data_IF_329932156067
#
_entry.id   IF_329932156067
#
_cell.length_a   1.000
_cell.length_b   1.000
_cell.length_c   1.000
_cell.angle_alpha   90.00
_cell.angle_beta   90.00
_cell.angle_gamma   90.00
#
_symmetry.space_group_name_H-M   'P 1'
#
loop_
_entity.id
_entity.type
_entity.pdbx_description
1 polymer ?
#
# COMPACT_ATOMS: atom_id res chain seq x y z
N UNK A 1 29.59 -70.87 6.21
CA UNK A 1 28.34 -69.93 7.13
C UNK A 1 26.99 -69.92 7.15
N UNK A 2 26.77 -70.43 8.64
CA UNK A 2 25.24 -71.01 8.90
C UNK A 2 24.15 -69.96 7.71
N UNK A 3 22.81 -70.42 8.06
CA UNK A 3 22.18 -69.81 7.27
C UNK A 3 21.49 -68.27 7.99
N UNK A 4 21.77 -68.38 9.18
CA UNK A 4 21.46 -67.32 10.52
C UNK A 4 22.59 -66.20 10.26
N UNK A 5 23.66 -66.68 9.92
CA UNK A 5 24.99 -65.74 9.60
C UNK A 5 24.57 -64.93 8.43
N UNK A 6 24.11 -65.70 7.26
CA UNK A 6 23.56 -64.89 6.34
C UNK A 6 22.52 -63.55 5.79
N UNK A 7 21.35 -64.20 7.59
CA UNK A 7 20.05 -63.09 7.04
C UNK A 7 20.85 -61.94 8.21
N UNK A 8 21.68 -62.41 9.29
CA UNK A 8 22.34 -60.88 9.83
C UNK A 8 22.71 -59.33 9.25
N UNK A 9 24.03 -60.50 8.36
CA UNK A 9 24.68 -59.62 7.24
C UNK A 9 23.76 -58.99 5.79
N UNK A 10 22.87 -59.61 5.36
CA UNK A 10 21.44 -58.72 5.06
C UNK A 10 20.74 -57.50 5.64
N UNK A 11 20.24 -57.86 6.94
CA UNK A 11 19.45 -56.96 7.86
C UNK A 11 20.61 -55.98 8.28
N UNK A 12 21.49 -55.76 8.19
CA UNK A 12 22.85 -54.64 8.53
C UNK A 12 23.24 -54.04 7.51
N UNK A 13 22.88 -54.91 5.87
CA UNK A 13 23.03 -53.80 4.65
C UNK A 13 22.20 -52.99 4.75
N UNK A 14 20.88 -53.49 4.55
CA UNK A 14 19.44 -52.41 4.35
C UNK A 14 19.38 -51.25 5.55
N UNK A 15 19.57 -51.88 6.94
CA UNK A 15 19.97 -50.57 7.89
C UNK A 15 20.84 -49.58 7.32
N UNK A 16 22.49 -49.98 6.97
CA UNK A 16 23.07 -49.08 6.50
C UNK A 16 22.97 -48.72 5.72
N UNK A 17 22.42 -48.54 4.48
CA UNK A 17 21.35 -48.27 2.96
C UNK A 17 20.42 -47.16 3.39
N UNK A 18 19.74 -47.33 4.51
CA UNK A 18 18.67 -46.33 4.88
C UNK A 18 19.20 -45.05 5.54
N UNK A 19 20.29 -45.25 6.63
CA UNK A 19 20.62 -44.48 7.17
C UNK A 19 21.85 -43.46 6.19
N UNK A 20 22.31 -44.12 4.89
CA UNK A 20 22.81 -43.42 4.07
C UNK A 20 21.73 -42.15 2.84
N UNK A 21 20.90 -42.87 2.62
CA UNK A 21 19.48 -42.03 2.07
C UNK A 21 19.35 -41.09 2.89
N UNK A 22 19.21 -41.33 4.31
CA UNK A 22 18.62 -39.80 4.88
C UNK A 22 19.56 -39.11 5.21
N UNK A 23 20.50 -39.69 5.75
CA UNK A 23 21.83 -38.70 5.74
C UNK A 23 22.15 -37.90 4.01
N UNK A 24 21.64 -38.68 2.91
CA UNK A 24 22.69 -37.38 1.92
C UNK A 24 20.93 -36.54 1.96
N UNK A 25 19.47 -37.32 2.12
CA UNK A 25 18.51 -36.21 1.57
C UNK A 25 18.58 -35.11 2.97
N UNK A 26 19.12 -35.20 4.01
CA UNK A 26 19.28 -34.04 4.89
C UNK A 26 20.08 -33.11 4.82
N UNK A 27 20.95 -33.51 4.01
CA UNK A 27 22.33 -32.67 3.27
C UNK A 27 22.22 -31.99 2.14
N UNK A 28 20.86 -32.62 0.96
CA UNK A 28 20.38 -31.71 0.48
C UNK A 28 20.05 -31.02 0.80
N UNK A 29 18.90 -31.34 1.42
CA UNK A 29 17.96 -30.13 2.18
C UNK A 29 18.45 -28.90 2.72
N UNK A 30 19.99 -28.88 3.49
CA UNK A 30 20.95 -28.38 4.17
C UNK A 30 21.00 -27.45 2.91
N UNK A 31 21.12 -27.76 1.82
CA UNK A 31 21.68 -26.72 0.57
C UNK A 31 20.83 -25.96 -0.20
N UNK A 32 20.04 -25.76 0.17
CA UNK A 32 18.85 -25.24 -0.07
C UNK A 32 18.70 -23.64 0.42
N UNK A 33 19.25 -23.67 1.97
CA UNK A 33 18.99 -22.83 2.68
C UNK A 33 19.56 -22.03 3.26
N UNK A 34 20.82 -21.88 2.45
CA UNK A 34 21.74 -20.46 2.46
C UNK A 34 21.26 -19.45 1.59
N UNK A 35 21.01 -18.78 2.02
CA UNK A 35 19.81 -17.06 1.56
C UNK A 35 21.36 -16.51 0.35
N UNK A 36 21.04 -16.05 -1.11
CA UNK A 36 22.15 -15.51 -1.48
C UNK A 36 22.74 -14.48 -0.91
N UNK A 37 23.84 -13.75 -1.17
CA UNK A 37 24.54 -12.86 -0.40
C UNK A 37 23.69 -11.62 -1.05
N UNK A 38 23.15 -10.42 -0.21
CA UNK A 38 22.29 -9.49 -0.44
C UNK A 38 22.74 -8.73 -1.60
N UNK A 39 22.57 -8.26 -2.83
CA UNK A 39 22.58 -7.31 -3.65
C UNK A 39 23.36 -6.23 -3.30
N UNK A 40 24.47 -6.03 -3.69
CA UNK A 40 25.21 -4.81 -3.12
C UNK A 40 23.70 -3.94 -3.62
N UNK A 41 23.00 -2.54 -2.81
CA UNK A 41 22.58 -1.52 -3.07
C UNK A 41 22.78 -0.94 -4.38
N UNK A 42 21.36 -0.74 -5.31
CA UNK A 42 21.50 -0.09 -6.74
C UNK A 42 21.64 1.57 -6.35
N UNK A 43 23.02 1.62 -6.99
CA UNK A 43 23.54 3.31 -6.99
C UNK A 43 22.69 3.92 -7.60
N UNK A 44 21.76 3.69 -8.48
CA UNK A 44 20.56 4.18 -8.84
C UNK A 44 19.61 4.74 -7.87
N UNK A 45 19.22 3.92 -6.58
CA UNK A 45 18.73 4.08 -5.49
C UNK A 45 19.28 5.02 -4.92
N UNK A 46 20.32 5.31 -4.38
CA UNK A 46 21.17 6.23 -3.78
C UNK A 46 21.65 7.51 -4.61
N UNK A 47 21.41 7.35 -5.42
CA UNK A 47 20.80 8.48 -6.46
C UNK A 47 20.33 9.43 -6.37
N UNK A 48 18.70 8.37 -5.79
CA UNK A 48 17.66 9.52 -5.44
C UNK A 48 17.67 9.91 -3.75
N UNK A 49 18.59 9.80 -3.36
CA UNK A 49 18.56 10.16 -2.21
C UNK A 49 18.64 11.70 -1.81
N UNK A 50 17.67 12.73 -2.40
CA UNK A 50 17.89 13.97 -2.10
C UNK A 50 16.45 14.32 -1.54
N UNK A 51 16.78 15.41 -0.21
CA UNK A 51 16.37 15.96 0.87
C UNK A 51 15.40 15.54 1.79
N UNK A 52 16.27 15.10 3.04
CA UNK A 52 15.76 14.62 4.22
C UNK A 52 14.61 15.71 4.73
N UNK A 53 14.80 16.63 3.94
CA UNK A 53 13.78 18.10 4.99
C UNK A 53 11.69 17.67 4.58
N UNK A 54 11.21 17.03 3.61
CA UNK A 54 10.09 16.33 3.76
C UNK A 54 10.13 14.85 4.69
N UNK A 55 10.08 15.25 5.95
CA UNK A 55 9.58 14.60 6.83
C UNK A 55 8.37 14.16 6.39
N UNK A 56 7.94 12.48 6.12
CA UNK A 56 6.80 11.81 5.51
C UNK A 56 5.77 12.11 6.10
N UNK A 57 4.94 13.28 7.08
CA UNK A 57 3.69 13.57 7.29
C UNK A 57 2.80 13.30 6.23
N UNK A 58 2.46 12.40 5.60
CA UNK A 58 0.84 12.09 5.48
C UNK A 58 0.22 12.99 4.75
N UNK A 59 0.23 13.01 3.55
CA UNK A 59 0.36 13.96 2.37
C UNK A 59 -1.08 13.82 1.97
N UNK A 60 -1.43 12.85 2.83
CA UNK A 60 -3.26 12.10 2.04
C UNK A 60 -4.44 13.44 2.52
N UNK A 61 -3.99 14.38 3.61
CA UNK A 61 -4.90 15.64 3.43
C UNK A 61 -4.93 16.46 2.92
N UNK A 62 -3.28 16.50 1.76
CA UNK A 62 -3.45 17.39 0.52
C UNK A 62 -4.21 16.96 -0.35
N UNK A 63 -4.91 15.70 -0.60
CA UNK A 63 -5.56 15.28 -1.61
C UNK A 63 -6.65 15.08 -1.93
N UNK A 64 -7.73 15.60 -1.05
CA UNK A 64 -8.49 16.16 -0.93
C UNK A 64 -9.26 17.63 -1.34
N UNK A 65 -8.32 18.19 -0.71
CA UNK A 65 -7.95 19.60 -1.05
C UNK A 65 -7.76 20.49 -2.48
N UNK A 66 -6.55 19.32 -2.50
CA UNK A 66 -5.94 19.62 -4.39
C UNK A 66 -6.37 19.60 -5.39
N UNK A 67 -7.12 18.18 -5.16
CA UNK A 67 -7.76 17.41 -6.06
C UNK A 67 -9.22 17.33 -6.40
N UNK A 68 -10.02 18.16 -5.52
CA UNK A 68 -11.59 17.97 -5.78
C UNK A 68 -11.97 18.88 -6.55
N UNK A 69 -12.53 18.33 -7.56
CA UNK A 69 -13.19 19.16 -8.92
C UNK A 69 -14.29 20.46 -8.56
N UNK A 70 -14.48 20.37 -7.19
CA UNK A 70 -15.15 21.58 -6.54
C UNK A 70 -14.57 22.66 -5.64
N UNK A 71 -13.14 22.81 -6.36
CA UNK A 71 -12.52 24.16 -6.34
C UNK A 71 -13.80 24.89 -6.79
N UNK A 72 -14.78 24.84 -7.70
CA UNK A 72 -15.54 25.62 -8.31
C UNK A 72 -17.00 25.52 -6.99
N UNK A 73 -16.89 24.43 -6.27
CA UNK A 73 -17.95 25.08 -4.91
C UNK A 73 -17.16 25.89 -3.82
N UNK A 74 -15.33 26.01 -3.95
CA UNK A 74 -14.92 27.33 -3.02
C UNK A 74 -14.97 28.20 -3.56
N UNK A 75 -15.10 28.21 -5.35
CA UNK A 75 -15.13 29.51 -6.18
C UNK A 75 -16.80 30.32 -5.79
N UNK A 76 -18.12 29.58 -5.87
CA UNK A 76 -19.44 29.70 -5.72
C UNK A 76 -19.88 30.90 -4.56
N UNK A 77 -18.48 31.35 -3.24
CA UNK A 77 -18.68 32.72 -3.00
C UNK A 77 -19.14 32.24 -1.04
N UNK A 78 -19.13 30.92 -1.07
CA UNK A 78 -19.58 30.68 0.41
C UNK A 78 -18.68 30.62 1.47
N UNK A 79 -17.67 30.61 0.87
CA UNK A 79 -16.31 30.60 1.88
C UNK A 79 -15.10 31.54 1.60
N UNK A 80 -15.61 32.42 2.14
CA UNK A 80 -14.66 34.03 2.36
C UNK A 80 -12.73 33.62 2.02
N UNK A 81 -11.88 34.13 1.96
CA UNK A 81 -10.56 34.29 2.17
C UNK A 81 -10.16 34.22 3.19
N UNK A 82 -10.64 34.86 4.19
CA UNK A 82 -10.56 35.17 5.79
C UNK A 82 -10.59 33.24 6.27
N UNK A 83 -11.37 33.07 5.94
CA UNK A 83 -11.91 31.67 6.41
C UNK A 83 -11.12 30.21 5.99
N UNK A 84 -10.99 30.44 4.66
CA UNK A 84 -9.99 29.24 3.94
C UNK A 84 -8.38 29.84 4.95
N UNK A 85 -8.55 30.73 5.44
CA UNK A 85 -7.07 30.82 6.08
C UNK A 85 -7.25 30.76 7.62
N UNK A 86 -8.09 31.08 8.06
CA UNK A 86 -8.55 30.36 9.32
C UNK A 86 -8.76 28.78 9.56
N UNK A 87 -9.03 28.58 8.72
CA UNK A 87 -9.37 27.12 8.06
C UNK A 87 -7.61 26.06 8.48
N UNK A 88 -7.05 27.02 7.14
CA UNK A 88 -5.81 26.68 7.12
C UNK A 88 -5.17 26.72 8.29
N UNK A 89 -5.14 27.15 9.17
CA UNK A 89 -4.39 26.94 10.97
C UNK A 89 -4.90 26.21 11.26
N UNK A 90 -6.24 25.75 11.43
CA UNK A 90 -6.52 24.43 12.36
C UNK A 90 -5.45 23.09 11.60
N UNK A 91 -5.70 23.08 10.47
CA UNK A 91 -5.20 21.93 9.40
C UNK A 91 -3.51 21.92 9.54
N UNK A 92 -3.06 23.11 10.37
CA UNK A 92 -1.24 23.22 10.52
C UNK A 92 -1.40 22.72 11.83
N UNK A 93 -2.49 22.20 12.55
CA UNK A 93 -1.94 21.81 14.36
C UNK A 93 -1.19 20.38 14.34
N UNK A 94 -0.38 20.38 15.37
CA UNK A 94 -0.02 19.50 15.38
C UNK A 94 -0.34 18.24 16.30
N UNK A 95 -1.46 18.25 16.90
CA UNK A 95 -2.04 17.46 18.08
C UNK A 95 -3.55 17.95 17.74
N UNK A 96 -4.01 16.78 17.98
CA UNK A 96 -6.03 16.90 18.38
C UNK A 96 -6.45 17.58 19.17
N UNK A 97 -5.52 17.86 19.95
CA UNK A 97 -6.50 18.87 21.50
C UNK A 97 -5.82 20.63 21.08
N UNK A 98 -4.71 20.90 19.98
CA UNK A 98 -4.66 21.83 19.73
C UNK A 98 -5.53 22.46 18.31
N UNK A 99 -5.60 21.62 17.65
CA UNK A 99 -6.78 21.50 16.16
C UNK A 99 -8.33 21.91 16.65
N UNK A 100 -8.63 21.32 17.70
CA UNK A 100 -10.04 21.35 18.23
C UNK A 100 -10.30 22.89 18.63
N UNK A 101 -9.22 23.11 19.75
CA UNK A 101 -9.05 24.54 20.39
C UNK A 101 -9.09 25.70 19.29
N UNK A 102 -8.16 25.33 18.43
CA UNK A 102 -8.30 26.35 16.97
C UNK A 102 -9.82 26.35 16.55
N UNK A 103 -10.48 24.99 16.15
CA UNK A 103 -11.44 25.36 15.43
C UNK A 103 -12.75 25.75 16.63
N UNK A 104 -12.91 25.66 17.54
CA UNK A 104 -13.34 26.38 18.70
C UNK A 104 -13.37 27.94 18.79
N UNK A 105 -12.42 28.73 18.23
CA UNK A 105 -11.96 29.66 17.67
C UNK A 105 -12.55 30.06 16.72
N UNK A 106 -12.75 29.41 15.59
CA UNK A 106 -13.20 29.72 14.67
C UNK A 106 -14.55 30.25 14.72
N UNK A 107 -15.16 31.41 14.00
CA UNK A 107 -16.29 31.83 13.84
C UNK A 107 -17.26 31.10 13.96
N UNK A 108 -18.38 30.88 14.66
CA UNK A 108 -19.51 29.23 14.54
C UNK A 108 -20.45 29.52 13.35
N UNK A 109 -20.58 30.38 12.73
CA UNK A 109 -21.52 30.32 11.26
C UNK A 109 -20.59 29.72 10.50
N UNK A 110 -19.85 29.50 10.15
CA UNK A 110 -18.94 28.77 8.98
C UNK A 110 -19.18 27.29 9.50
N UNK A 111 -18.23 26.35 10.46
CA UNK A 111 -18.19 25.46 10.77
C UNK A 111 -19.82 24.95 11.30
N UNK A 112 -21.02 25.49 11.67
CA UNK A 112 -22.32 24.77 11.75
C UNK A 112 -23.03 24.64 10.55
N UNK A 113 -23.11 25.69 9.46
CA UNK A 113 -23.60 25.51 8.12
C UNK A 113 -23.23 24.51 6.93
N UNK A 114 -22.01 24.43 7.00
CA UNK A 114 -21.00 23.66 5.71
C UNK A 114 -20.88 22.51 6.16
N UNK A 115 -21.62 21.27 5.70
CA UNK A 115 -21.45 20.23 6.11
C UNK A 115 -19.74 19.69 5.50
N UNK A 116 -19.42 20.23 4.56
CA UNK A 116 -17.76 19.71 4.03
C UNK A 116 -16.99 20.40 4.73
N UNK A 117 -17.34 21.32 5.66
CA UNK A 117 -15.86 22.10 6.29
C UNK A 117 -16.11 21.00 7.51
N UNK A 118 -17.11 20.70 8.28
CA UNK A 118 -17.44 20.06 9.30
C UNK A 118 -16.67 18.19 8.82
N UNK A 119 -16.68 17.60 7.70
CA UNK A 119 -16.70 16.97 7.64
C UNK A 119 -14.86 16.46 7.33
N UNK A 120 -14.28 18.22 6.32
CA UNK A 120 -12.69 18.20 6.60
C UNK A 120 -12.49 18.22 8.25
N UNK A 121 -12.96 19.12 8.97
CA UNK A 121 -12.81 19.20 10.06
C UNK A 121 -12.42 17.88 11.01
N UNK A 122 -13.59 16.88 10.69
CA UNK A 122 -13.47 15.49 11.59
C UNK A 122 -12.69 14.69 10.86
N UNK A 123 -12.68 14.72 9.49
CA UNK A 123 -11.45 13.25 9.18
C UNK A 123 -9.91 14.22 9.66
N UNK A 124 -9.59 15.27 9.94
CA UNK A 124 -8.67 16.09 10.73
C UNK A 124 -8.26 15.23 11.80
N UNK A 125 -9.52 15.48 12.65
CA UNK A 125 -9.62 15.67 13.99
C UNK A 125 -9.15 14.04 14.14
N UNK A 126 -9.77 12.91 13.41
CA UNK A 126 -9.74 11.86 13.31
C UNK A 126 -8.22 11.28 12.96
N UNK A 127 -7.51 11.89 11.74
CA UNK A 127 -5.90 11.82 11.63
C UNK A 127 -5.25 12.01 13.27
N UNK A 128 -4.90 12.86 13.45
CA UNK A 128 -4.39 13.54 14.63
C UNK A 128 -4.62 12.52 15.84
N UNK A 129 -6.06 12.25 16.32
CA UNK A 129 -6.03 11.27 16.93
C UNK A 129 -5.45 9.73 16.54
N UNK A 130 -5.40 9.09 15.86
CA UNK A 130 -4.89 7.83 15.44
C UNK A 130 -3.40 8.11 15.16
N UNK A 131 -2.82 9.29 15.00
CA UNK A 131 -1.31 9.41 15.22
C UNK A 131 -1.14 9.62 16.16
N UNK A 132 -2.00 10.00 17.65
CA UNK A 132 -1.54 10.39 18.83
C UNK A 132 -2.05 8.63 19.42
N UNK A 133 -2.30 7.45 18.75
CA UNK A 133 -3.08 6.32 19.03
C UNK A 133 -4.38 6.33 20.04
N UNK A 134 -5.15 7.40 20.06
CA UNK A 134 -6.30 7.82 20.26
C UNK A 134 -7.56 7.02 19.41
N UNK A 135 -7.42 5.43 19.56
CA UNK A 135 -8.41 5.00 18.28
C UNK A 135 -9.85 5.06 18.58
N UNK A 136 -9.91 5.27 19.92
CA UNK A 136 -11.79 6.05 20.29
C UNK A 136 -12.06 7.26 19.73
N UNK A 137 -11.42 7.86 20.34
CA UNK A 137 -11.35 9.58 19.37
C UNK A 137 -11.74 9.44 18.01
N UNK A 138 -10.39 8.86 17.43
CA UNK A 138 -10.26 8.43 16.19
C UNK A 138 -11.27 7.95 15.35
N UNK A 139 -11.94 6.74 15.68
CA UNK A 139 -13.28 5.96 15.35
C UNK A 139 -14.31 6.87 15.37
N UNK A 140 -14.42 8.28 16.50
CA UNK A 140 -15.40 8.40 16.50
C UNK A 140 -15.92 9.70 15.55
N UNK A 141 -14.62 10.37 15.47
CA UNK A 141 -14.47 11.56 14.79
C UNK A 141 -14.41 11.17 13.21
N UNK A 142 -13.96 10.20 12.62
CA UNK A 142 -14.29 9.36 11.12
C UNK A 142 -16.18 9.00 11.44
N UNK A 143 -16.66 8.04 11.85
CA UNK A 143 -17.57 8.52 11.88
C UNK A 143 -18.81 9.34 11.93
N UNK A 144 -18.38 10.74 12.50
CA UNK A 144 -18.65 11.80 12.47
C UNK A 144 -18.39 12.35 11.45
N UNK A 145 -17.36 12.19 10.77
CA UNK A 145 -17.77 12.76 9.44
C UNK A 145 -18.29 11.67 8.33
N UNK A 146 -18.64 10.73 8.70
CA UNK A 146 -19.47 10.04 7.46
C UNK A 146 -20.84 10.89 7.58
N UNK A 147 -21.59 10.84 9.07
CA UNK A 147 -22.64 11.07 8.75
C UNK A 147 -22.97 12.54 8.57
N UNK A 148 -22.25 13.28 7.96
CA UNK A 148 -22.60 14.75 7.31
C UNK A 148 -22.89 14.32 6.09
N UNK A 149 -22.45 13.11 5.51
CA UNK A 149 -22.78 12.28 4.11
C UNK A 149 -23.18 13.41 3.07
N UNK A 150 -22.99 13.44 2.38
CA UNK A 150 -23.17 14.58 0.97
C UNK A 150 -23.47 13.65 -0.41
N UNK A 151 -22.77 12.22 -0.10
CA UNK A 151 -23.48 11.45 -1.29
C UNK A 151 -22.19 10.49 -2.01
N UNK A 152 -21.20 12.17 -2.35
CA UNK A 152 -20.14 11.51 -3.08
C UNK A 152 -18.59 12.28 -2.90
N UNK A 153 -18.57 12.81 -1.64
CA UNK A 153 -16.93 13.92 -1.26
C UNK A 153 -15.86 12.64 -1.25
N UNK A 154 -14.82 13.11 -1.43
CA UNK A 154 -13.48 13.01 -1.22
C UNK A 154 -13.55 12.97 0.31
N UNK A 155 -14.13 13.62 0.98
CA UNK A 155 -14.14 13.69 2.85
C UNK A 155 -14.76 12.11 3.23
N UNK A 156 -15.70 11.80 2.42
CA UNK A 156 -16.25 10.45 2.60
C UNK A 156 -15.83 9.11 2.61
N UNK A 157 -14.65 9.31 1.59
CA UNK A 157 -13.68 8.67 1.29
C UNK A 157 -12.22 8.16 2.69
N UNK A 158 -11.86 9.71 2.57
CA UNK A 158 -10.78 9.81 3.73
C UNK A 158 -11.94 9.47 5.07
N UNK A 159 -12.54 9.30 5.53
CA UNK A 159 -13.24 8.96 6.66
C UNK A 159 -13.17 7.68 6.55
N UNK A 160 -13.46 6.74 5.59
CA UNK A 160 -13.34 5.36 5.34
C UNK A 160 -12.24 4.45 5.56
N UNK A 161 -10.89 5.50 4.75
CA UNK A 161 -9.74 5.19 4.86
C UNK A 161 -9.32 4.95 6.53
N UNK A 162 -9.82 5.93 7.01
CA UNK A 162 -9.32 6.56 8.09
C UNK A 162 -9.96 4.89 9.82
N UNK A 163 -11.18 5.15 9.22
CA UNK A 163 -11.80 3.56 10.19
C UNK A 163 -10.93 1.95 9.72
N UNK A 164 -10.70 2.19 8.29
CA UNK A 164 -10.04 0.98 7.72
C UNK A 164 -8.52 0.78 8.75
N UNK A 165 -7.89 2.48 8.86
CA UNK A 165 -6.55 2.00 9.59
C UNK A 165 -7.01 2.05 10.92
N UNK A 166 -7.65 2.56 11.87
CA UNK A 166 -8.10 2.22 12.75
C UNK A 166 -8.67 0.65 13.50
N UNK A 167 -9.07 -0.39 12.30
CA UNK A 167 -9.59 -1.50 11.84
C UNK A 167 -8.47 -2.37 12.03
N UNK A 168 -7.03 -1.62 11.36
CA UNK A 168 -6.15 -2.67 11.73
C UNK A 168 -4.85 -2.57 12.83
N UNK A 169 -5.58 -1.60 13.02
CA UNK A 169 -4.43 -1.33 14.34
C UNK A 169 -5.24 -1.81 15.42
N UNK A 170 -6.89 -2.15 15.29
CA UNK A 170 -7.16 -3.14 16.44
C UNK A 170 -6.61 -4.30 15.78
N UNK A 171 -5.60 -4.79 15.11
CA UNK A 171 -6.06 -6.21 14.17
C UNK A 171 -7.25 -6.88 13.45
N UNK A 172 -7.80 -6.19 13.79
CA UNK A 172 -9.09 -6.60 12.71
C UNK A 172 -9.06 -5.90 10.72
N UNK A 173 -8.06 -7.39 10.36
CA UNK A 173 -7.70 -6.94 8.97
C UNK A 173 -8.89 -7.09 7.75
N UNK A 174 -10.25 -7.81 8.24
CA UNK A 174 -11.55 -7.82 7.45
C UNK A 174 -12.26 -6.92 7.80
N UNK A 175 -12.33 -6.14 8.76
CA UNK A 175 -12.79 -4.61 8.63
C UNK A 175 -11.99 -3.57 7.81
N UNK A 176 -10.94 -3.67 7.88
CA UNK A 176 -9.91 -2.49 7.90
C UNK A 176 -10.10 -2.92 5.77
N UNK A 177 -9.96 -4.07 5.51
CA UNK A 177 -10.14 -4.07 3.97
C UNK A 177 -11.36 -3.71 3.59
N UNK A 178 -12.34 -4.10 4.35
CA UNK A 178 -13.91 -4.07 4.08
C UNK A 178 -14.38 -2.23 3.68
N UNK A 179 -13.47 -1.59 4.65
CA UNK A 179 -13.32 0.24 4.95
C UNK A 179 -12.29 0.86 3.74
N UNK A 180 -11.48 0.41 3.72
CA UNK A 180 -10.23 0.42 2.44
C UNK A 180 -10.85 0.44 0.84
N UNK A 181 -12.02 -0.93 0.80
CA UNK A 181 -12.73 -0.72 -0.41
C UNK A 181 -13.90 -0.06 -0.07
N UNK A 182 -14.29 0.58 0.68
CA UNK A 182 -15.78 1.41 0.47
C UNK A 182 -15.19 2.64 0.52
N UNK A 183 -14.03 3.20 0.77
CA UNK A 183 -13.40 4.60 0.20
C UNK A 183 -12.68 4.53 -1.73
N UNK A 184 -12.40 3.56 -1.69
CA UNK A 184 -11.86 3.62 -3.30
C UNK A 184 -13.35 3.41 -3.95
N UNK A 185 -14.09 2.64 -3.41
CA UNK A 185 -15.75 2.54 -3.76
C UNK A 185 -16.62 4.43 -4.23
N UNK A 186 -15.80 4.94 -2.96
CA UNK A 186 -16.60 6.64 -2.67
C UNK A 186 -15.67 7.43 -3.86
N UNK A 187 -14.14 7.02 -3.79
CA UNK A 187 -13.64 8.18 -4.66
C UNK A 187 -12.10 6.97 -5.55
N UNK A 188 -12.40 6.39 -6.43
CA UNK A 188 -11.88 5.69 -7.42
C UNK A 188 -10.20 6.18 -6.92
N UNK A 189 -9.74 7.07 -7.26
CA UNK A 189 -8.18 7.61 -7.42
C UNK A 189 -8.14 7.99 -5.78
N UNK A 190 -8.37 7.04 -4.57
CA UNK A 190 -8.02 7.65 -3.56
C UNK A 190 -6.96 6.47 -3.25
N UNK A 191 -5.45 7.23 -3.63
CA UNK A 191 -4.30 6.48 -3.35
C UNK A 191 -3.77 5.64 -1.90
N UNK A 192 -3.82 6.21 -0.93
CA UNK A 192 -4.00 6.00 0.23
C UNK A 192 -4.71 4.59 1.08
N UNK A 193 -6.12 4.21 0.10
CA UNK A 193 -6.98 3.52 0.44
C UNK A 193 -6.65 2.04 -1.00
N UNK A 194 -5.86 2.51 -1.87
CA UNK A 194 -5.57 1.64 -3.00
C UNK A 194 -4.14 1.19 -2.44
N UNK A 195 -3.75 1.68 -1.91
CA UNK A 195 -1.81 1.43 -1.01
C UNK A 195 -2.25 0.04 0.00
N UNK A 196 -2.99 0.47 1.23
CA UNK A 196 -3.86 -0.55 2.21
C UNK A 196 -4.08 -1.21 1.62
N UNK A 197 -5.27 -1.71 0.34
CA UNK A 197 -5.79 -2.57 -0.15
C UNK A 197 -4.50 -4.05 -1.11
N UNK A 198 -3.58 -2.77 -1.37
CA UNK A 198 -2.20 -3.36 -2.25
C UNK A 198 -1.64 -4.08 -1.07
N UNK A 199 -0.95 -3.86 0.24
CA UNK A 199 -0.43 -4.09 1.12
C UNK A 199 -1.24 -5.09 1.72
N UNK A 200 -2.45 -5.38 2.18
CA UNK A 200 -3.22 -6.77 2.72
C UNK A 200 -3.40 -7.77 1.94
N UNK A 201 -3.19 -7.58 0.52
CA UNK A 201 -2.94 -8.78 -0.37
C UNK A 201 -1.75 -8.99 -0.57
N UNK A 202 -0.68 -8.53 -0.14
CA UNK A 202 0.44 -8.80 -0.29
C UNK A 202 1.11 -9.80 0.81
N UNK A 203 0.64 -9.29 2.25
CA UNK A 203 0.41 -10.52 3.43
C UNK A 203 -0.21 -11.55 3.33
N UNK A 204 -1.64 -11.32 2.75
CA UNK A 204 -2.29 -12.22 2.66
C UNK A 204 -1.78 -13.70 1.75
N UNK A 205 -2.35 -14.66 2.91
CA UNK A 205 -1.57 -16.33 2.49
C UNK A 205 -2.86 -16.93 1.43
N UNK A 206 -1.79 -16.65 -0.09
CA UNK A 206 -2.34 -17.44 -0.97
C UNK A 206 -4.15 -17.36 -1.50
N UNK A 207 -4.25 -16.51 -2.73
CA UNK A 207 -5.56 -16.42 -3.06
C UNK A 207 -7.04 -16.19 -2.00
N UNK A 208 -7.71 -15.07 -2.06
CA UNK A 208 -8.56 -14.51 -1.74
C UNK A 208 -9.55 -13.46 -1.56
N UNK A 209 -10.36 -12.97 -1.18
CA UNK A 209 -10.70 -11.80 -1.28
C UNK A 209 -10.01 -10.52 -1.54
N UNK A 210 -8.50 -10.26 -0.30
CA UNK A 210 -7.35 -9.44 -0.19
C UNK A 210 -6.94 -9.46 -1.13
N UNK A 211 -6.45 -10.97 -1.76
CA UNK A 211 -5.50 -10.90 -2.71
C UNK A 211 -6.12 -10.55 -4.36
N UNK A 212 -7.07 -10.55 -4.16
CA UNK A 212 -8.37 -10.20 -5.72
C UNK A 212 -8.43 -8.80 -5.62
N UNK A 213 -8.98 -8.08 -4.28
CA UNK A 213 -8.93 -6.46 -4.17
C UNK A 213 -7.53 -5.93 -4.28
N UNK A 214 -6.41 -6.69 -4.00
CA UNK A 214 -5.12 -6.13 -4.45
C UNK A 214 -4.74 -5.81 -5.75
N UNK A 215 -5.40 -7.16 -6.27
CA UNK A 215 -4.54 -7.38 -7.85
C UNK A 215 -5.59 -5.82 -8.32
N UNK A 216 -6.99 -5.33 -8.61
CA UNK A 216 -7.54 -4.33 -8.54
C UNK A 216 -7.24 -2.93 -8.34
N UNK A 217 -6.74 -2.87 -7.00
CA UNK A 217 -5.82 -1.92 -6.11
C UNK A 217 -4.53 -1.47 -7.09
N UNK A 218 -3.60 -2.68 -7.37
CA UNK A 218 -2.52 -2.16 -8.17
C UNK A 218 -2.83 -1.81 -9.80
N UNK A 219 -3.85 -2.48 -10.26
CA UNK A 219 -4.40 -2.10 -11.63
C UNK A 219 -4.86 -0.59 -11.77
N UNK A 220 -5.34 -0.03 -10.56
CA UNK A 220 -5.31 1.60 -10.51
C UNK A 220 -4.67 2.25 -10.46
N UNK A 221 -3.79 2.15 -9.40
CA UNK A 221 -2.28 2.87 -8.62
C UNK A 221 -1.52 2.62 -10.17
N UNK A 222 -1.52 1.87 -11.17
CA UNK A 222 -0.57 1.72 -12.29
C UNK A 222 -1.42 3.01 -13.16
N UNK A 223 -2.10 3.70 -13.36
CA UNK A 223 -3.13 4.53 -13.91
C UNK A 223 -2.70 6.02 -12.98
N UNK A 224 -2.15 5.97 -12.33
CA UNK A 224 -1.85 7.36 -11.70
C UNK A 224 -0.76 7.98 -11.88
N UNK A 225 -0.84 9.13 -12.01
CA UNK A 225 0.31 10.14 -12.35
C UNK A 225 0.74 10.88 -10.93
N UNK A 226 1.89 10.35 -10.70
CA UNK A 226 2.21 11.64 -9.60
C UNK A 226 2.73 10.92 -8.21
N UNK A 227 2.42 9.58 -7.94
CA UNK A 227 2.66 8.75 -7.08
C UNK A 227 3.85 8.49 -6.38
N UNK A 228 4.90 9.08 -6.83
CA UNK A 228 7.00 9.06 -6.93
C UNK A 228 6.97 8.91 -5.19
N UNK A 229 6.21 10.20 -4.75
CA UNK A 229 6.77 10.26 -3.15
C UNK A 229 6.73 8.87 -2.22
N UNK A 230 5.05 8.24 -2.97
CA UNK A 230 4.70 6.63 -2.18
C UNK A 230 5.39 5.90 -2.63
N UNK A 231 6.20 5.63 -3.58
CA UNK A 231 6.34 4.44 -4.62
C UNK A 231 7.46 4.07 -3.61
N UNK A 232 8.79 4.75 -3.14
CA UNK A 232 10.00 4.47 -2.71
C UNK A 232 9.57 3.76 -1.10
N UNK A 233 8.58 4.73 0.16
CA UNK A 233 8.79 3.67 0.80
C UNK A 233 8.06 2.56 0.62
N UNK A 234 6.70 2.75 -0.03
CA UNK A 234 6.47 1.23 -0.10
C UNK A 234 7.58 -0.32 -0.79
N UNK A 235 8.27 0.53 -1.87
CA UNK A 235 9.45 -0.83 -2.32
C UNK A 235 10.04 -1.12 -1.27
N UNK A 236 10.40 -0.03 0.04
CA UNK A 236 11.15 -0.54 1.14
C UNK A 236 10.45 -1.41 1.87
N UNK A 237 8.94 -1.36 1.67
CA UNK A 237 8.32 -2.11 2.65
C UNK A 237 8.11 -3.62 1.93
N UNK A 238 8.05 -3.48 0.60
CA UNK A 238 7.77 -4.68 -0.04
C UNK A 238 9.40 -5.67 0.09
N UNK A 239 10.48 -5.34 0.08
CA UNK A 239 11.67 -5.58 0.14
C UNK A 239 11.52 -6.06 1.47
N UNK A 240 11.65 -5.55 2.47
CA UNK A 240 11.89 -5.57 4.19
C UNK A 240 10.46 -7.08 4.37
N UNK A 241 9.40 -7.26 3.70
CA UNK A 241 8.48 -8.38 4.08
C UNK A 241 9.60 -9.72 3.14
N UNK A 242 10.51 -9.24 2.72
CA UNK A 242 10.75 -10.46 1.58
C UNK A 242 9.84 -11.36 0.37
N UNK A 243 8.77 -10.31 0.26
CA UNK A 243 7.67 -10.95 -0.18
C UNK A 243 8.05 -11.33 -1.61
N UNK A 244 7.83 -12.51 -1.80
CA UNK A 244 7.68 -13.50 -3.50
C UNK A 244 6.89 -13.78 -3.70
N UNK A 245 5.57 -13.68 -3.88
CA UNK A 245 4.34 -13.35 -4.54
C UNK A 245 4.58 -12.69 -5.91
N UNK A 246 3.61 -13.07 -6.78
CA UNK A 246 2.93 -12.90 -8.19
C UNK A 246 2.69 -10.93 -7.80
N UNK A 247 1.91 -11.13 -7.07
CA UNK A 247 1.76 -9.64 -6.78
C UNK A 247 2.40 -8.91 -6.18
N UNK A 248 3.36 -9.21 -5.11
CA UNK A 248 4.42 -8.48 -5.06
C UNK A 248 5.47 -8.18 -6.20
N UNK A 249 5.65 -9.09 -7.24
CA UNK A 249 6.71 -8.83 -8.48
C UNK A 249 5.60 -7.71 -9.03
N UNK A 250 4.32 -7.87 -9.08
CA UNK A 250 3.65 -6.69 -10.31
C UNK A 250 3.51 -5.50 -9.33
N UNK A 251 2.85 -5.29 -8.11
CA UNK A 251 3.44 -4.20 -7.32
C UNK A 251 5.00 -3.48 -7.69
N UNK A 252 5.68 -4.10 -7.28
CA UNK A 252 7.04 -3.67 -7.53
C UNK A 252 7.06 -3.10 -8.87
N UNK A 253 7.08 -3.64 -9.83
CA UNK A 253 6.90 -3.25 -11.24
C UNK A 253 6.04 -1.75 -10.91
N UNK A 254 4.97 -1.57 -10.77
CA UNK A 254 4.18 -0.39 -10.74
C UNK A 254 4.94 0.61 -9.69
N UNK A 255 5.78 -0.07 -8.78
CA UNK A 255 6.18 1.13 -8.03
C UNK A 255 7.51 1.61 -8.81
N UNK A 256 8.38 1.10 -9.34
CA UNK A 256 9.46 0.90 -10.21
C UNK A 256 9.65 2.15 -11.19
N UNK A 257 8.47 1.54 -11.80
CA UNK A 257 7.75 2.76 -13.12
C UNK A 257 7.33 4.65 -12.51
N UNK A 258 6.65 4.14 -11.76
CA UNK A 258 6.49 5.41 -10.54
C UNK A 258 7.50 6.04 -9.95
N UNK A 259 8.36 5.39 -9.93
CA UNK A 259 9.94 5.87 -9.97
C UNK A 259 10.93 6.70 -11.09
N UNK A 260 10.03 6.40 -12.08
CA UNK A 260 10.81 6.56 -13.12
C UNK A 260 11.95 5.46 -13.63
N UNK A 261 11.83 4.32 -13.03
CA UNK A 261 12.82 3.35 -13.15
C UNK A 261 11.98 1.94 -14.31
N UNK A 262 12.19 2.52 -15.22
CA UNK A 262 11.15 1.63 -16.27
C UNK A 262 12.43 -0.02 -17.07
N UNK A 263 13.63 -0.01 -16.60
CA UNK A 263 14.19 -0.90 -16.62
C UNK A 263 13.93 -1.71 -15.48
N UNK A 264 13.92 -1.47 -14.70
CA UNK A 264 13.82 -2.06 -13.34
C UNK A 264 12.43 -2.52 -13.21
N UNK A 265 11.54 -1.72 -13.53
CA UNK A 265 9.82 -2.32 -13.58
C UNK A 265 9.91 -3.58 -15.00
N UNK A 266 10.18 -3.76 -16.34
CA UNK A 266 10.40 -4.96 -17.07
C UNK A 266 11.16 -5.67 -16.28
N UNK A 267 12.36 -5.58 -15.51
CA UNK A 267 12.56 -6.51 -14.32
C UNK A 267 11.39 -7.17 -13.78
N UNK A 268 11.05 -6.62 -12.83
CA UNK A 268 10.00 -7.24 -11.64
C UNK A 268 8.96 -7.87 -12.51
N UNK A 269 8.23 -7.29 -14.02
CA UNK A 269 7.31 -7.79 -14.90
C UNK A 269 7.76 -9.11 -15.24
N UNK A 270 9.16 -9.61 -15.42
CA UNK A 270 9.57 -10.34 -16.23
C UNK A 270 9.32 -11.55 -14.61
N UNK A 271 10.07 -10.98 -13.78
CA UNK A 271 10.09 -12.06 -12.46
C UNK A 271 8.28 -12.61 -12.40
N UNK A 272 7.64 -11.52 -12.28
CA UNK A 272 5.89 -11.95 -11.96
C UNK A 272 5.93 -13.43 -13.37
N UNK A 273 5.89 -13.19 -14.77
CA UNK A 273 5.84 -13.76 -15.40
C UNK A 273 6.38 -15.10 -15.20
N UNK A 274 7.71 -14.97 -15.08
CA UNK A 274 8.16 -16.38 -14.72
C UNK A 274 7.57 -17.44 -13.81
N UNK A 275 7.14 -16.49 -12.80
CA UNK A 275 6.30 -17.10 -11.85
C UNK A 275 5.15 -17.44 -11.62
N UNK A 276 4.21 -16.58 -12.48
CA UNK A 276 2.86 -17.34 -13.74
C UNK A 276 2.92 -17.99 -14.16
N UNK A 277 4.09 -18.58 -14.81
CA UNK A 277 4.37 -19.83 -15.45
C UNK A 277 4.82 -20.94 -14.77
N UNK A 278 5.06 -21.00 -13.42
CA UNK A 278 5.59 -22.15 -12.49
C UNK A 278 3.95 -21.95 -11.93
N UNK A 279 3.41 -20.97 -11.50
CA UNK A 279 2.22 -21.29 -10.34
C UNK A 279 1.38 -20.33 -11.13
N UNK A 280 -0.23 -20.72 -10.67
CA UNK A 280 -1.27 -20.06 -11.31
C UNK A 280 -1.80 -19.23 -10.98
N UNK A 281 -1.53 -17.83 -11.69
CA UNK A 281 -1.61 -16.29 -11.39
C UNK A 281 -3.60 -16.17 -11.83
N UNK A 282 -3.59 -14.86 -10.97
CA UNK A 282 -4.94 -14.59 -11.34
C UNK A 282 -5.33 -14.21 -12.96
N UNK A 283 -6.16 -14.23 -13.70
CA UNK A 283 -6.30 -13.58 -14.77
C UNK A 283 -5.96 -12.12 -14.78
N UNK A 284 -6.64 -11.38 -14.20
CA UNK A 284 -6.79 -9.48 -13.78
C UNK A 284 -5.37 -9.20 -13.05
N UNK A 285 -4.56 -10.15 -12.71
CA UNK A 285 -2.98 -9.58 -12.91
C UNK A 285 -2.60 -10.17 -14.29
N UNK A 286 -2.67 -10.97 -15.02
CA UNK A 286 -1.79 -11.39 -16.15
C UNK A 286 -2.48 -10.19 -16.86
N UNK A 287 -3.45 -10.35 -17.69
CA UNK A 287 -4.18 -9.26 -18.00
C UNK A 287 -3.40 -7.59 -17.67
N UNK A 288 -3.42 -7.20 -16.43
CA UNK A 288 -2.61 -5.79 -15.96
C UNK A 288 -1.19 -5.61 -16.42
N UNK A 289 -0.20 -6.79 -16.14
CA UNK A 289 0.92 -7.32 -16.54
C UNK A 289 1.44 -6.91 -18.12
N UNK A 290 0.08 -7.97 -18.73
CA UNK A 290 0.25 -7.62 -20.28
C UNK A 290 0.10 -6.10 -20.90
N UNK A 291 -0.96 -5.53 -20.17
CA UNK A 291 -1.07 -3.93 -20.71
C UNK A 291 -0.29 -3.22 -20.15
N UNK A 292 0.58 -3.45 -19.06
CA UNK A 292 1.45 -2.49 -18.07
C UNK A 292 2.82 -2.42 -19.11
N UNK A 293 3.46 -3.73 -19.68
CA UNK A 293 4.48 -4.58 -20.58
C UNK A 293 4.67 -2.91 -21.35
N UNK A 294 3.97 -2.54 -22.27
CA UNK A 294 3.95 -2.13 -23.79
C UNK A 294 4.32 -0.55 -23.68
N UNK A 295 3.81 0.08 -22.45
CA UNK A 295 3.95 1.17 -21.28
C UNK A 295 5.69 1.66 -20.67
N UNK A 296 5.76 0.71 -20.10
CA UNK A 296 7.45 0.85 -19.96
C UNK A 296 8.30 0.57 -20.84
N UNK A 297 8.23 0.05 -22.27
CA UNK A 297 9.02 -0.57 -23.04
C UNK A 297 9.00 1.23 -23.79
N UNK A 298 8.04 1.56 -24.27
CA UNK A 298 7.96 2.62 -24.76
C UNK A 298 8.62 3.96 -23.96
N UNK A 299 8.42 4.39 -22.52
CA UNK A 299 8.82 5.09 -21.88
C UNK A 299 10.72 4.56 -21.46
N UNK A 300 11.08 3.55 -21.66
CA UNK A 300 11.96 3.02 -21.60
C UNK A 300 13.17 3.55 -22.83
N UNK A 301 12.63 3.12 -24.18
CA UNK A 301 12.60 3.78 -25.49
C UNK A 301 13.12 5.34 -25.50
N UNK A 302 12.17 6.38 -24.81
CA UNK A 302 12.14 7.85 -24.57
C UNK A 302 13.47 8.06 -23.99
N UNK A 303 13.29 7.33 -22.37
CA UNK A 303 14.31 7.63 -21.47
C UNK A 303 16.21 7.91 -22.09
N UNK A 304 16.13 6.70 -23.32
CA UNK A 304 17.51 6.50 -24.06
C UNK A 304 17.54 7.30 -25.10
N UNK A 305 16.63 7.98 -25.33
CA UNK A 305 16.45 8.99 -26.83
C UNK A 305 16.66 10.24 -26.57
N UNK A 306 16.87 10.53 -25.34
CA UNK A 306 17.96 11.68 -24.60
C UNK A 306 18.87 12.01 -24.75
N UNK A 307 19.82 12.74 -25.48
CA UNK A 307 21.39 12.85 -25.66
C UNK A 307 22.03 13.50 -24.63
#
# INVERSE_FOLDING_TARGET
MNLEQRHVVRYYAILCGLFLVSALVAWLLAQEITPPPAPPPDPTLEALQEDPSEDPKDITGRFCLELSPDADRTASGRVGLLQIRQIAVVLAARSQAEAMRLAAAIDQPISERDASVRALLATHFARLALAEGDLEAAEGEAQFALSLDDGVSCFTADAHYLLGRVAAKRGDENTALIAQIAAVERFPDHIPALLEIARLGLVASARGASTEAAGHALLALSNIRGARSYAQSLLREVERLGCRTAECDYLRAVLENWLGLPGAALASLAALERRCGAFSCTESLIGSAASFRPLLAEALALTRSEP
#
